data_IF_394243952735
#
_entry.id   IF_394243952735
#
_cell.length_a   1.000
_cell.length_b   1.000
_cell.length_c   1.000
_cell.angle_alpha   90.00
_cell.angle_beta   90.00
_cell.angle_gamma   90.00
#
_symmetry.space_group_name_H-M   'P 1'
#
loop_
_entity.id
_entity.type
_entity.pdbx_description
1 polymer ?
#
# COMPACT_ATOMS: atom_id res chain seq x y z
N UNK A 1 17.79 -16.76 10.29
CA UNK A 1 17.70 -18.01 11.11
C UNK A 1 19.13 -18.70 10.91
N UNK A 2 19.90 -19.04 9.46
CA UNK A 2 20.97 -19.36 9.43
C UNK A 2 22.07 -18.88 10.29
N UNK A 3 21.98 -17.52 10.53
CA UNK A 3 23.20 -16.60 11.44
C UNK A 3 23.30 -17.15 12.59
N UNK A 4 22.15 -17.98 13.45
CA UNK A 4 21.86 -18.22 14.80
C UNK A 4 22.71 -19.15 15.00
N UNK A 5 23.23 -20.27 13.74
CA UNK A 5 23.08 -22.12 14.36
C UNK A 5 24.46 -21.56 14.56
N UNK A 6 25.93 -20.61 14.05
CA UNK A 6 26.91 -20.50 14.51
C UNK A 6 27.25 -19.89 15.69
N UNK A 7 25.74 -19.41 16.12
CA UNK A 7 25.82 -18.20 17.42
C UNK A 7 25.97 -19.49 19.03
N UNK A 8 25.58 -20.74 18.76
CA UNK A 8 25.12 -21.15 19.44
C UNK A 8 23.72 -21.70 20.39
N UNK A 9 22.63 -20.98 19.42
CA UNK A 9 21.47 -20.49 19.43
C UNK A 9 20.77 -21.59 18.56
N UNK A 10 19.53 -22.22 19.61
CA UNK A 10 18.36 -23.12 18.82
C UNK A 10 17.06 -22.11 17.91
N UNK A 11 17.50 -22.37 16.55
CA UNK A 11 16.82 -21.67 15.57
C UNK A 11 14.98 -22.40 15.61
N UNK A 12 14.83 -23.37 16.48
CA UNK A 12 13.64 -23.60 16.29
C UNK A 12 12.58 -22.62 17.19
N UNK A 13 13.61 -22.71 18.25
CA UNK A 13 13.06 -21.78 19.63
C UNK A 13 13.04 -20.34 18.94
N UNK A 14 13.69 -19.89 18.22
CA UNK A 14 13.98 -18.73 17.88
C UNK A 14 12.30 -18.18 16.91
N UNK A 15 12.51 -19.47 15.82
CA UNK A 15 11.64 -19.64 15.06
C UNK A 15 10.12 -19.59 15.88
N UNK A 16 9.82 -20.11 16.91
CA UNK A 16 8.89 -20.39 17.02
C UNK A 16 8.39 -19.16 17.84
N UNK A 17 9.31 -18.60 19.10
CA UNK A 17 9.13 -16.96 19.35
C UNK A 17 8.88 -15.97 18.74
N UNK A 18 9.24 -16.12 17.16
CA UNK A 18 8.74 -14.78 16.30
C UNK A 18 9.18 -13.47 16.58
N UNK A 19 9.07 -12.98 18.03
CA UNK A 19 9.20 -11.76 18.30
C UNK A 19 10.56 -12.07 19.44
N UNK A 20 11.58 -10.42 19.51
CA UNK A 20 13.06 -11.09 20.24
C UNK A 20 12.57 -9.64 20.46
N UNK A 21 12.71 -9.32 21.80
CA UNK A 21 12.43 -7.99 22.60
C UNK A 21 11.34 -6.82 22.16
N UNK A 22 10.26 -7.14 21.45
CA UNK A 22 8.97 -7.16 20.94
C UNK A 22 9.09 -6.57 19.39
N UNK A 23 10.14 -7.14 18.56
CA UNK A 23 10.63 -6.72 17.36
C UNK A 23 10.62 -8.28 16.66
N UNK A 24 10.49 -8.42 15.37
CA UNK A 24 10.82 -9.66 14.11
C UNK A 24 12.27 -9.36 13.98
N UNK A 25 12.71 -7.96 13.55
CA UNK A 25 14.21 -8.10 12.85
C UNK A 25 15.22 -8.43 13.61
N UNK A 26 16.06 -9.23 13.26
CA UNK A 26 17.42 -9.43 13.61
C UNK A 26 18.65 -8.58 13.18
N UNK A 27 18.30 -7.83 12.87
CA UNK A 27 19.45 -6.72 12.55
C UNK A 27 18.94 -5.48 12.80
N UNK A 28 19.72 -4.84 13.57
CA UNK A 28 19.12 -3.39 14.21
C UNK A 28 19.89 -2.70 14.95
N UNK A 29 19.83 -1.19 14.27
CA UNK A 29 20.94 -0.02 15.04
C UNK A 29 20.22 -0.11 16.24
N UNK A 30 21.43 0.35 16.81
CA UNK A 30 20.76 0.91 18.62
C UNK A 30 20.62 -0.30 19.32
N UNK A 31 19.30 -0.06 19.85
CA UNK A 31 19.10 -1.11 20.92
C UNK A 31 19.85 -1.58 22.34
N UNK A 32 20.57 -0.92 23.08
CA UNK A 32 21.40 -0.90 23.97
C UNK A 32 21.13 -2.38 24.67
N UNK A 33 19.62 -3.01 25.08
CA UNK A 33 19.69 -3.91 26.10
C UNK A 33 20.04 -5.00 24.63
N UNK A 34 19.70 -5.25 23.47
CA UNK A 34 19.90 -6.17 23.14
C UNK A 34 21.28 -6.28 22.19
N UNK A 35 21.92 -5.27 22.64
CA UNK A 35 23.71 -5.04 22.23
C UNK A 35 24.68 -5.34 23.39
N UNK A 36 23.72 -5.55 24.36
CA UNK A 36 25.20 -5.89 26.14
C UNK A 36 24.85 -6.20 27.02
N UNK A 37 23.10 -6.18 26.90
CA UNK A 37 22.37 -7.49 28.01
C UNK A 37 22.15 -8.67 27.40
N UNK A 38 22.36 -9.11 26.32
CA UNK A 38 21.59 -10.09 25.39
C UNK A 38 21.59 -11.68 26.12
N UNK A 39 22.91 -11.58 27.10
CA UNK A 39 22.03 -12.66 28.67
C UNK A 39 21.74 -12.66 28.80
N UNK A 40 21.21 -11.90 29.51
CA UNK A 40 19.62 -11.61 30.24
C UNK A 40 18.85 -11.57 30.01
N UNK A 41 18.28 -12.13 28.25
CA UNK A 41 17.08 -12.53 27.79
C UNK A 41 17.34 -14.07 27.26
N UNK A 42 16.38 -14.77 27.95
CA UNK A 42 16.42 -15.77 28.38
C UNK A 42 16.42 -17.26 27.01
N UNK A 43 15.98 -16.86 25.55
CA UNK A 43 15.78 -17.26 24.36
C UNK A 43 17.74 -16.64 23.74
N UNK A 44 18.35 -16.12 24.34
CA UNK A 44 19.41 -15.30 23.62
C UNK A 44 21.06 -15.47 24.46
N UNK A 45 20.30 -16.28 25.78
CA UNK A 45 21.70 -16.27 26.85
C UNK A 45 22.39 -17.48 26.16
N UNK A 46 22.34 -18.45 25.25
CA UNK A 46 23.18 -18.87 25.09
C UNK A 46 24.23 -18.65 23.99
N UNK A 47 24.22 -17.41 23.26
CA UNK A 47 24.79 -16.85 22.48
C UNK A 47 25.81 -16.48 22.39
N UNK A 48 27.12 -16.84 21.95
CA UNK A 48 28.75 -16.88 22.14
C UNK A 48 28.86 -15.09 21.89
N UNK A 49 28.35 -14.78 20.89
CA UNK A 49 28.90 -13.34 20.05
C UNK A 49 26.92 -12.97 20.14
N UNK A 50 27.23 -11.33 19.94
CA UNK A 50 25.95 -10.42 19.75
C UNK A 50 25.05 -11.15 18.58
N UNK A 51 23.68 -11.85 19.04
CA UNK A 51 22.90 -12.13 18.06
C UNK A 51 22.35 -11.42 17.36
N UNK A 52 22.18 -9.74 18.08
CA UNK A 52 21.35 -8.93 16.88
C UNK A 52 22.61 -7.87 16.41
N UNK A 53 22.38 -7.79 15.23
CA UNK A 53 23.95 -7.05 14.83
C UNK A 53 23.27 -6.04 14.26
N UNK A 54 24.13 -4.52 13.73
CA UNK A 54 23.89 -3.62 13.16
C UNK A 54 24.30 -3.37 11.65
N UNK A 55 25.21 -4.58 10.95
CA UNK A 55 25.78 -4.66 10.14
C UNK A 55 24.96 -4.61 8.90
N UNK A 56 25.02 -4.22 7.56
CA UNK A 56 23.86 -3.86 6.78
C UNK A 56 23.95 -4.93 5.91
N UNK A 57 23.16 -5.61 4.86
CA UNK A 57 23.01 -6.59 4.05
C UNK A 57 23.18 -5.66 2.76
N UNK A 58 24.18 -5.76 2.22
CA UNK A 58 24.38 -5.27 0.77
C UNK A 58 24.37 -5.90 0.04
N UNK A 59 23.07 -5.60 -1.17
CA UNK A 59 22.71 -6.39 -2.11
C UNK A 59 23.82 -5.16 -3.40
N UNK A 60 23.98 -6.39 -4.20
CA UNK A 60 24.79 -5.77 -5.37
C UNK A 60 24.47 -4.55 -6.12
N UNK A 61 25.10 -4.38 -7.34
CA UNK A 61 24.76 -2.93 -8.12
C UNK A 61 23.62 -3.80 -8.97
N UNK A 62 22.61 -2.98 -9.43
CA UNK A 62 21.23 -3.28 -10.20
C UNK A 62 21.61 -2.27 -11.44
N UNK A 63 21.76 -2.99 -12.79
CA UNK A 63 21.73 -2.02 -14.14
C UNK A 63 20.21 -0.98 -14.18
N UNK A 64 20.34 -0.26 -14.16
CA UNK A 64 19.51 0.49 -14.76
C UNK A 64 19.35 1.45 -16.07
N UNK A 65 20.34 1.14 -16.75
CA UNK A 65 20.29 1.67 -18.18
C UNK A 65 19.03 0.84 -18.61
N UNK A 66 18.57 1.87 -19.42
CA UNK A 66 17.18 1.53 -20.54
C UNK A 66 15.99 0.64 -19.44
N UNK A 67 15.70 1.04 -18.00
CA UNK A 67 14.73 0.44 -17.60
C UNK A 67 13.93 1.70 -17.34
N UNK A 68 12.49 1.45 -17.53
CA UNK A 68 11.19 2.36 -17.37
C UNK A 68 10.41 1.77 -16.03
N UNK A 69 10.56 2.38 -14.61
CA UNK A 69 10.09 2.03 -13.65
C UNK A 69 10.08 3.31 -12.39
N UNK A 70 10.28 2.19 -11.28
CA UNK A 70 10.69 3.44 -10.02
C UNK A 70 10.88 2.19 -8.89
N UNK A 71 11.46 2.60 -7.96
CA UNK A 71 11.78 2.00 -7.14
C UNK A 71 11.22 2.57 -5.78
N UNK A 72 11.06 1.87 -4.66
CA UNK A 72 10.37 1.72 -3.65
C UNK A 72 11.03 1.64 -2.34
N UNK A 73 10.82 2.28 -1.58
CA UNK A 73 11.64 2.04 -0.18
C UNK A 73 10.32 2.39 0.90
N UNK A 74 9.81 1.39 2.14
CA UNK A 74 8.53 1.84 2.83
C UNK A 74 9.42 0.41 3.86
N UNK A 75 8.75 1.50 4.95
CA UNK A 75 8.50 0.66 6.24
C UNK A 75 7.99 -0.16 6.67
N UNK A 76 8.36 -0.92 7.38
CA UNK A 76 7.45 -2.15 8.13
C UNK A 76 5.43 -1.86 8.29
N UNK A 77 5.49 -0.63 8.98
CA UNK A 77 4.32 -0.59 9.59
C UNK A 77 3.55 -0.25 7.84
N UNK A 78 3.91 0.17 6.72
CA UNK A 78 2.89 0.18 5.76
C UNK A 78 2.42 -1.43 5.21
N UNK A 79 2.97 -2.02 4.92
CA UNK A 79 3.38 -3.41 4.51
C UNK A 79 2.20 -4.32 5.97
N UNK A 80 2.70 -4.41 6.63
CA UNK A 80 1.86 -4.91 8.20
C UNK A 80 0.46 -4.74 7.81
N UNK A 81 0.10 -3.33 8.12
CA UNK A 81 -0.81 -2.65 8.10
C UNK A 81 -1.65 -3.44 6.80
N UNK A 82 -1.44 -3.60 5.51
CA UNK A 82 -1.93 -4.02 4.42
C UNK A 82 -2.13 -5.59 4.55
N UNK A 83 -1.39 -6.04 5.18
CA UNK A 83 -1.08 -7.96 4.99
C UNK A 83 -2.28 -7.87 6.62
N UNK A 84 -2.49 -6.57 7.55
CA UNK A 84 -3.52 -7.41 7.91
C UNK A 84 -4.42 -6.88 7.55
N UNK A 85 -5.16 -6.46 6.86
CA UNK A 85 -5.87 -5.98 6.09
C UNK A 85 -6.59 -6.93 4.97
N UNK A 86 -5.65 -7.87 4.10
CA UNK A 86 -5.74 -8.28 3.28
C UNK A 86 -5.05 -9.75 3.22
N UNK A 87 -4.46 -10.10 3.84
CA UNK A 87 -3.63 -11.55 4.17
C UNK A 87 -2.23 -11.53 4.00
N UNK A 88 -1.68 -12.29 4.07
CA UNK A 88 -0.26 -11.88 4.16
C UNK A 88 0.53 -12.34 2.72
N UNK A 89 1.47 -12.18 2.15
CA UNK A 89 2.29 -12.64 1.37
C UNK A 89 2.21 -11.67 -0.27
N UNK A 90 0.95 -10.65 -0.30
CA UNK A 90 0.35 -9.59 -1.43
C UNK A 90 0.77 -8.76 -1.22
N UNK A 91 1.15 -7.91 -0.35
CA UNK A 91 1.63 -6.42 0.13
C UNK A 91 2.51 -5.54 -1.10
N UNK A 92 3.92 -6.75 -1.34
CA UNK A 92 4.22 -6.01 -2.28
C UNK A 92 4.06 -5.36 -3.69
N UNK A 93 3.15 -6.76 -4.26
CA UNK A 93 2.59 -6.62 -5.82
C UNK A 93 1.51 -5.84 -5.50
N UNK A 94 0.61 -5.47 -4.13
CA UNK A 94 -0.28 -4.46 -4.39
C UNK A 94 0.21 -3.37 -4.07
N UNK A 95 1.20 -2.71 -3.11
CA UNK A 95 1.82 -1.21 -3.10
C UNK A 95 2.63 -0.90 -4.44
N UNK A 96 2.73 -2.05 -4.92
CA UNK A 96 3.41 -1.51 -6.69
C UNK A 96 2.41 -1.46 -7.64
N UNK A 97 0.90 -2.04 -7.26
CA UNK A 97 0.14 -1.61 -8.41
C UNK A 97 -0.69 0.03 -7.85
N UNK A 98 -0.89 -0.17 -6.36
CA UNK A 98 -1.50 1.05 -5.84
C UNK A 98 -0.56 2.53 -6.58
N UNK A 99 0.78 2.29 -6.45
CA UNK A 99 1.81 3.30 -6.55
C UNK A 99 1.66 3.50 -8.19
N UNK A 100 1.64 2.46 -9.13
CA UNK A 100 1.59 2.82 -10.17
C UNK A 100 0.14 3.19 -10.95
N UNK A 101 -0.77 2.87 -9.61
CA UNK A 101 -2.20 3.68 -10.20
C UNK A 101 -1.85 5.16 -9.85
N UNK A 102 -1.55 5.39 -8.88
CA UNK A 102 -1.13 7.00 -8.68
C UNK A 102 -0.23 7.63 -9.31
N UNK A 103 0.42 7.29 -10.06
CA UNK A 103 1.39 7.45 -10.84
C UNK A 103 0.19 8.13 -12.30
N UNK A 104 -0.18 7.16 -12.66
CA UNK A 104 -1.74 8.01 -13.64
C UNK A 104 -2.30 9.49 -13.15
N UNK A 105 -2.35 9.43 -11.85
CA UNK A 105 -3.53 10.38 -11.11
C UNK A 105 -2.34 11.90 -10.88
N UNK A 106 -1.94 11.15 -9.75
CA UNK A 106 -0.87 12.46 -9.83
C UNK A 106 0.43 13.39 -10.28
N UNK A 107 0.22 14.67 -9.84
CA UNK A 107 1.65 15.41 -10.49
C UNK A 107 2.65 15.47 -9.99
N UNK A 108 3.01 15.12 -8.98
CA UNK A 108 4.19 14.99 -8.07
C UNK A 108 4.57 13.45 -7.23
N UNK A 109 5.63 12.98 -7.44
CA UNK A 109 5.40 11.80 -6.42
C UNK A 109 5.45 12.04 -5.32
N UNK A 110 5.56 13.02 -4.52
CA UNK A 110 4.96 13.25 -3.14
C UNK A 110 3.53 13.07 -3.02
N UNK A 111 2.80 13.50 -3.73
CA UNK A 111 1.47 13.26 -3.43
C UNK A 111 1.19 12.03 -4.20
N UNK A 112 1.92 10.73 -4.89
CA UNK A 112 1.64 9.48 -5.24
C UNK A 112 2.00 8.67 -4.26
N UNK A 113 3.38 9.19 -3.56
CA UNK A 113 3.74 8.77 -2.46
C UNK A 113 2.36 8.88 -0.54
N UNK A 114 2.07 9.89 -1.03
CA UNK A 114 0.80 10.38 0.25
C UNK A 114 0.00 9.48 -0.26
N UNK A 115 -0.50 9.37 -1.33
CA UNK A 115 -2.13 9.12 -1.73
C UNK A 115 -2.20 7.38 -1.12
N UNK A 116 -0.98 6.97 -1.54
CA UNK A 116 -0.39 5.71 -1.60
C UNK A 116 -0.81 5.38 0.28
N UNK A 117 -0.37 6.13 0.81
CA UNK A 117 0.06 5.86 2.54
C UNK A 117 -0.97 5.89 2.79
N UNK A 118 -2.20 7.11 2.39
CA UNK A 118 -3.37 6.96 2.65
C UNK A 118 -4.89 6.56 2.22
N UNK A 119 -4.31 5.79 0.96
CA UNK A 119 -4.79 4.55 0.63
C UNK A 119 -5.21 3.47 1.90
N UNK A 120 -3.87 2.98 2.37
CA UNK A 120 -3.37 1.85 2.78
C UNK A 120 -3.97 2.35 4.25
N UNK A 121 -3.69 3.28 4.70
CA UNK A 121 -4.84 3.73 6.23
C UNK A 121 -5.88 3.30 6.11
N UNK A 122 -6.63 4.12 5.14
CA UNK A 122 -8.17 3.70 4.91
C UNK A 122 -8.34 2.55 4.79
N UNK A 123 -7.96 1.28 4.20
CA UNK A 123 -8.32 0.20 4.24
C UNK A 123 -8.27 -0.35 5.30
N UNK A 124 -7.13 -0.36 6.08
CA UNK A 124 -6.69 -0.86 7.84
C UNK A 124 -8.08 -0.40 8.03
N UNK A 125 -8.31 0.82 8.31
CA UNK A 125 -9.30 1.42 9.04
C UNK A 125 -10.85 1.01 9.30
N UNK A 126 -11.26 0.88 7.62
CA UNK A 126 -12.63 0.40 6.94
C UNK A 126 -12.19 -1.28 7.33
N UNK A 127 -11.41 -1.89 7.32
CA UNK A 127 -11.61 -3.08 7.68
C UNK A 127 -11.53 -3.62 9.08
N UNK A 128 -10.99 -2.56 9.86
CA UNK A 128 -11.42 -2.77 11.20
C UNK A 128 -12.84 -2.36 11.38
N UNK A 129 -13.49 -1.58 11.14
CA UNK A 129 -14.82 -0.93 11.48
C UNK A 129 -15.73 -1.83 10.62
N UNK A 130 -15.60 -2.76 9.98
CA UNK A 130 -16.74 -3.41 9.55
C UNK A 130 -16.76 -4.78 9.83
N UNK A 131 -16.12 -5.18 11.26
CA UNK A 131 -16.33 -5.94 11.75
C UNK A 131 -16.16 -7.58 11.60
N UNK A 132 -15.47 -7.54 10.43
CA UNK A 132 -15.16 -8.93 9.24
C UNK A 132 -14.55 -9.47 10.45
N UNK A 133 -13.98 -10.89 9.48
CA UNK A 133 -13.07 -12.01 9.86
C UNK A 133 -10.91 -11.27 10.33
N UNK A 134 -11.35 -10.14 9.48
CA UNK A 134 -9.77 -9.48 9.63
C UNK A 134 -9.67 -8.43 10.49
N UNK A 135 -10.55 -7.61 11.00
CA UNK A 135 -11.30 -6.64 12.00
C UNK A 135 -10.46 -6.93 13.40
N UNK A 136 -9.98 -7.87 13.63
CA UNK A 136 -9.15 -8.32 14.75
C UNK A 136 -7.94 -8.09 14.77
N UNK A 137 -7.21 -8.09 13.68
CA UNK A 137 -5.71 -7.79 13.39
C UNK A 137 -5.63 -5.99 12.91
N UNK A 138 -6.74 -5.31 13.02
CA UNK A 138 -6.70 -4.17 12.38
C UNK A 138 -6.67 -3.01 13.55
N UNK A 139 -6.45 -3.74 14.92
CA UNK A 139 -6.74 -2.48 16.01
C UNK A 139 -5.74 -1.35 16.21
N UNK A 140 -4.76 -1.79 15.70
CA UNK A 140 -3.67 -0.60 15.41
C UNK A 140 -2.49 -0.89 14.58
N UNK A 141 -1.63 0.11 14.18
CA UNK A 141 -0.63 -0.15 12.72
C UNK A 141 0.42 0.99 13.33
N UNK A 142 1.69 0.47 12.89
CA UNK A 142 2.84 1.07 13.16
C UNK A 142 3.09 2.30 12.35
N UNK A 143 3.87 2.85 12.32
CA UNK A 143 4.19 4.34 11.73
C UNK A 143 4.17 4.06 10.11
N UNK A 144 3.87 4.47 9.46
CA UNK A 144 3.89 4.17 7.72
C UNK A 144 4.76 5.35 6.68
N UNK A 145 5.82 5.19 6.54
CA UNK A 145 6.32 5.80 5.22
C UNK A 145 7.16 4.96 4.28
N UNK A 146 6.75 6.05 2.59
CA UNK A 146 6.80 5.74 1.59
C UNK A 146 7.52 6.51 0.91
N UNK A 147 8.52 5.69 0.17
CA UNK A 147 9.56 6.55 -0.64
C UNK A 147 9.68 6.05 -2.13
N UNK A 148 9.06 6.82 -3.03
CA UNK A 148 9.05 6.55 -4.45
C UNK A 148 10.22 7.26 -5.16
N UNK A 149 11.06 6.72 -5.86
CA UNK A 149 12.32 7.19 -6.67
C UNK A 149 12.01 6.72 -8.28
N UNK A 150 11.49 7.57 -8.98
CA UNK A 150 10.96 7.38 -10.45
C UNK A 150 12.41 7.07 -11.36
N UNK A 151 11.91 6.28 -11.90
CA UNK A 151 13.24 5.68 -13.29
C UNK A 151 11.96 6.11 -14.41
N UNK A 152 12.03 7.37 -14.93
CA UNK A 152 11.54 7.53 -16.86
C UNK A 152 10.09 7.32 -16.57
N UNK A 153 9.23 6.25 -15.69
CA UNK A 153 7.52 5.93 -15.59
C UNK A 153 6.89 7.30 -15.76
N UNK A 154 6.19 6.99 -16.52
CA UNK A 154 5.03 8.35 -16.51
C UNK A 154 4.36 8.98 -15.69
N UNK A 155 4.10 10.19 -15.17
CA UNK A 155 3.66 11.37 -13.61
C UNK A 155 2.56 12.10 -14.62
N UNK A 156 1.35 11.76 -13.90
CA UNK A 156 -0.17 12.39 -14.44
C UNK A 156 -0.77 11.97 -15.59
N UNK A 157 -1.52 12.60 -15.69
CA UNK A 157 -2.87 12.29 -16.86
C UNK A 157 -2.39 12.64 -18.33
N UNK A 158 -1.86 14.04 -18.49
CA UNK A 158 -0.84 14.26 -19.41
C UNK A 158 -0.02 13.13 -20.28
N UNK A 159 0.76 12.20 -19.22
CA UNK A 159 0.71 11.06 -19.99
C UNK A 159 -0.02 9.39 -20.31
N UNK A 160 -1.24 9.92 -19.98
CA UNK A 160 -2.61 8.74 -20.96
C UNK A 160 -2.43 9.70 -22.14
N UNK A 161 -2.12 9.38 -23.31
CA UNK A 161 -1.92 9.62 -24.47
C UNK A 161 -3.51 9.37 -24.97
N UNK A 162 -3.96 10.64 -24.96
CA UNK A 162 -5.66 11.03 -24.91
C UNK A 162 -6.32 10.05 -26.28
N UNK A 163 -6.50 8.92 -25.70
CA UNK A 163 -7.54 7.84 -25.29
C UNK A 163 -8.78 9.04 -25.27
N UNK A 164 -9.08 9.80 -26.83
CA UNK A 164 -10.16 10.41 -27.22
C UNK A 164 -11.31 8.85 -27.09
N UNK A 165 -12.94 9.18 -26.94
CA UNK A 165 -13.31 8.11 -26.97
C UNK A 165 -13.40 8.94 -28.74
N UNK A 166 -12.72 7.42 -29.73
CA UNK A 166 -12.55 7.19 -31.12
C UNK A 166 -14.49 6.71 -31.01
N UNK A 167 -15.24 7.87 -31.70
CA UNK A 167 -16.49 7.75 -32.68
C UNK A 167 -16.23 6.13 -33.45
N UNK A 168 -16.22 5.41 -32.63
CA UNK A 168 -15.87 4.10 -33.47
C UNK A 168 -16.35 2.51 -32.00
N UNK A 169 -17.68 2.87 -31.87
CA UNK A 169 -18.37 2.40 -30.83
C UNK A 169 -17.81 0.40 -30.97
N UNK A 170 -17.56 0.47 -29.68
CA UNK A 170 -16.36 -1.41 -29.77
C UNK A 170 -18.03 -2.26 -30.38
N UNK A 171 -17.31 -2.82 -31.36
CA UNK A 171 -17.92 -3.52 -32.35
C UNK A 171 -17.98 -5.28 -31.40
N UNK A 172 -18.96 -5.37 -30.82
CA UNK A 172 -19.22 -6.68 -30.06
C UNK A 172 -19.86 -8.28 -30.52
N UNK A 173 -19.11 -8.29 -31.56
CA UNK A 173 -19.69 -9.32 -32.45
C UNK A 173 -20.27 -10.64 -31.67
N UNK A 174 -21.61 -10.95 -32.40
CA UNK A 174 -22.31 -11.43 -32.02
C UNK A 174 -21.87 -13.14 -31.65
N UNK A 175 -21.67 -13.84 -30.48
CA UNK A 175 -21.17 -15.25 -30.44
C UNK A 175 -21.52 -16.06 -31.48
N UNK A 176 -23.20 -16.32 -31.98
CA UNK A 176 -23.36 -16.65 -33.16
C UNK A 176 -24.32 -15.76 -34.11
N UNK A 177 -23.64 -15.88 -35.36
CA UNK A 177 -24.30 -15.35 -36.16
C UNK A 177 -25.41 -15.76 -36.97
N UNK A 178 -26.78 -14.60 -36.65
CA UNK A 178 -27.66 -15.07 -37.35
C UNK A 178 -28.19 -15.85 -38.82
N UNK A 179 -28.81 -16.78 -38.46
CA UNK A 179 -28.61 -17.36 -40.32
C UNK A 179 -30.71 -17.43 -40.42
N UNK A 180 -30.88 -16.59 -41.50
CA UNK A 180 -32.29 -16.60 -41.75
C UNK A 180 -32.40 -17.85 -42.50
N UNK A 181 -33.59 -18.74 -42.31
CA UNK A 181 -33.90 -20.03 -42.91
C UNK A 181 -35.48 -19.91 -43.25
N UNK A 182 -35.76 -19.05 -44.17
CA UNK A 182 -36.90 -18.95 -44.84
C UNK A 182 -36.68 -19.34 -46.45
N UNK A 183 -37.42 -20.95 -46.03
CA UNK A 183 -36.92 -21.53 -47.72
C UNK A 183 -37.27 -22.80 -47.56
N UNK A 184 -37.23 -23.75 -46.44
CA UNK A 184 -37.63 -25.15 -46.61
C UNK A 184 -37.73 -25.44 -45.16
N UNK A 185 -39.13 -25.25 -44.84
CA UNK A 185 -39.91 -25.44 -43.80
C UNK A 185 -40.38 -27.07 -44.09
N UNK A 186 -38.97 -27.83 -43.80
CA UNK A 186 -39.67 -28.98 -42.96
C UNK A 186 -39.52 -29.07 -41.66
N UNK A 187 -40.57 -29.69 -41.09
CA UNK A 187 -40.73 -29.28 -39.63
C UNK A 187 -39.98 -29.81 -38.79
N UNK A 188 -38.46 -29.29 -38.05
CA UNK A 188 -37.84 -29.71 -37.04
C UNK A 188 -37.65 -28.57 -36.18
N UNK A 189 -38.90 -28.81 -35.49
CA UNK A 189 -38.80 -28.29 -33.76
C UNK A 189 -37.35 -28.60 -33.18
N UNK A 190 -36.47 -26.95 -33.08
CA UNK A 190 -35.35 -27.63 -32.14
C UNK A 190 -35.47 -27.28 -31.32
N UNK A 191 -34.78 -28.60 -30.55
CA UNK A 191 -35.07 -28.64 -29.09
C UNK A 191 -33.50 -27.36 -28.39
N UNK A 192 -33.43 -26.84 -27.51
CA UNK A 192 -32.87 -26.28 -26.95
C UNK A 192 -32.15 -26.71 -25.72
N UNK A 193 -30.84 -27.18 -25.83
CA UNK A 193 -30.66 -27.52 -24.48
C UNK A 193 -29.06 -27.00 -24.27
N UNK A 194 -28.72 -26.78 -22.87
CA UNK A 194 -27.73 -26.28 -22.08
C UNK A 194 -27.25 -27.07 -21.35
N UNK A 195 -25.93 -27.53 -21.37
CA UNK A 195 -25.47 -28.15 -20.84
C UNK A 195 -24.48 -27.58 -19.21
N UNK A 196 -25.24 -27.94 -18.33
CA UNK A 196 -25.04 -27.93 -16.53
C UNK A 196 -23.32 -28.68 -16.50
N UNK A 197 -22.51 -28.60 -16.46
CA UNK A 197 -21.40 -29.27 -15.95
C UNK A 197 -21.79 -30.27 -14.78
N UNK A 198 -21.76 -31.11 -15.47
CA UNK A 198 -21.90 -32.12 -14.03
C UNK A 198 -21.38 -32.21 -12.58
N UNK A 199 -21.74 -32.25 -11.60
CA UNK A 199 -20.93 -31.84 -10.35
C UNK A 199 -20.44 -33.04 -9.85
N UNK A 200 -19.26 -34.19 -11.02
CA UNK A 200 -19.01 -34.79 -10.60
C UNK A 200 -17.24 -34.59 -10.96
N UNK A 201 -16.82 -33.43 -10.74
CA UNK A 201 -15.42 -33.82 -9.23
C UNK A 201 -14.75 -32.56 -9.05
N UNK A 202 -15.99 -32.49 -7.74
CA UNK A 202 -15.00 -31.32 -6.47
C UNK A 202 -13.74 -31.96 -5.98
N UNK A 203 -12.82 -32.33 -6.50
CA UNK A 203 -11.59 -32.62 -5.76
C UNK A 203 -11.26 -31.97 -4.37
N UNK A 204 -12.06 -32.26 -3.41
CA UNK A 204 -11.06 -31.53 -2.22
C UNK A 204 -11.10 -29.99 -1.74
N UNK A 205 -11.83 -29.72 -1.24
CA UNK A 205 -12.12 -28.00 -0.42
C UNK A 205 -13.07 -29.01 1.24
N UNK A 206 -12.13 -29.09 2.37
CA UNK A 206 -12.80 -28.67 3.52
C UNK A 206 -13.63 -28.12 3.66
N UNK A 207 -14.82 -28.26 3.95
CA UNK A 207 -15.76 -27.81 4.71
C UNK A 207 -16.92 -27.74 5.18
N UNK A 208 -16.95 -28.09 6.61
CA UNK A 208 -18.03 -28.22 7.56
C UNK A 208 -18.65 -29.03 6.92
N UNK A 209 -19.74 -29.94 7.70
CA UNK A 209 -20.74 -30.20 8.12
C UNK A 209 -21.88 -29.47 8.27
N UNK A 210 -23.10 -29.39 7.89
CA UNK A 210 -24.27 -29.18 8.12
C UNK A 210 -25.43 -29.96 7.26
N UNK A 211 -26.12 -30.75 8.78
CA UNK A 211 -26.96 -31.70 8.26
C UNK A 211 -28.45 -30.85 8.14
N UNK A 212 -28.97 -31.23 7.00
CA UNK A 212 -30.66 -30.31 6.30
C UNK A 212 -31.45 -31.41 5.90
N UNK A 213 -32.62 -31.79 6.51
CA UNK A 213 -33.42 -32.91 5.58
C UNK A 213 -34.11 -32.70 4.65
N UNK A 214 -34.19 -33.95 3.97
CA UNK A 214 -34.93 -34.00 2.72
C UNK A 214 -36.84 -33.54 2.63
N UNK A 215 -36.69 -32.89 2.01
CA UNK A 215 -38.54 -33.08 1.60
C UNK A 215 -38.64 -32.37 -0.28
N UNK A 216 -38.78 -32.68 -0.61
CA UNK A 216 -39.24 -32.76 -2.53
C UNK A 216 -40.55 -32.05 -2.36
N UNK A 217 -40.24 -30.98 -3.21
CA UNK A 217 -41.86 -30.63 -3.76
C UNK A 217 -41.95 -30.57 -5.18
N UNK A 218 -43.30 -31.21 -6.15
CA UNK A 218 -43.35 -31.32 -6.89
C UNK A 218 -43.53 -30.15 -8.06
N UNK A 219 -42.96 -30.15 -9.51
CA UNK A 219 -42.87 -28.81 -10.42
C UNK A 219 -44.69 -28.39 -10.22
N UNK A 220 -45.84 -27.59 -10.11
CA UNK A 220 -46.42 -26.91 -11.46
C UNK A 220 -46.10 -25.69 -11.21
N UNK A 221 -46.58 -25.01 -12.52
CA UNK A 221 -47.05 -23.59 -13.50
C UNK A 221 -46.33 -22.25 -13.16
N UNK A 222 -45.59 -22.27 -14.39
CA UNK A 222 -45.42 -20.81 -15.15
C UNK A 222 -46.15 -20.00 -14.44
N UNK A 223 -44.81 -18.83 -13.69
CA UNK A 223 -44.71 -16.96 -14.20
C UNK A 223 -43.68 -16.44 -14.04
N UNK A 224 -43.08 -15.96 -15.16
CA UNK A 224 -41.61 -15.56 -14.73
C UNK A 224 -42.10 -13.94 -14.33
N UNK A 225 -41.16 -13.24 -13.48
CA UNK A 225 -41.43 -11.96 -13.42
C UNK A 225 -40.13 -10.84 -14.05
N UNK A 226 -40.63 -10.66 -15.05
CA UNK A 226 -40.44 -9.23 -15.58
C UNK A 226 -40.05 -7.95 -13.92
N UNK A 227 -38.96 -7.90 -14.52
CA UNK A 227 -38.37 -6.67 -13.84
C UNK A 227 -38.00 -5.23 -14.85
N UNK A 228 -38.51 -4.56 -14.72
CA UNK A 228 -38.78 -2.89 -15.63
C UNK A 228 -37.45 -2.34 -14.59
N UNK A 229 -36.39 -2.42 -15.16
CA UNK A 229 -35.49 -0.94 -14.91
C UNK A 229 -36.24 0.43 -14.50
N UNK A 230 -36.78 0.51 -13.37
CA UNK A 230 -36.62 2.63 -13.32
C UNK A 230 -35.81 3.20 -13.02
N UNK A 231 -34.98 3.88 -13.77
CA UNK A 231 -34.28 5.04 -13.09
C UNK A 231 -34.81 6.21 -12.21
N UNK A 232 -34.13 6.29 -11.31
CA UNK A 232 -34.47 7.58 -10.07
C UNK A 232 -33.39 8.68 -10.35
N UNK A 233 -33.02 9.43 -11.15
CA UNK A 233 -32.80 10.65 -11.03
C UNK A 233 -32.51 11.61 -9.58
N UNK A 234 -31.23 11.52 -8.92
CA UNK A 234 -30.74 12.12 -8.10
C UNK A 234 -30.10 13.27 -8.30
N UNK A 235 -29.93 14.64 -8.64
CA UNK A 235 -29.79 15.68 -8.54
C UNK A 235 -28.48 15.94 -7.37
N UNK A 236 -27.15 16.31 -7.19
CA UNK A 236 -27.02 16.49 -6.19
C UNK A 236 -25.75 18.07 -6.72
N UNK A 237 -26.46 18.96 -5.94
CA UNK A 237 -25.78 20.07 -6.47
C UNK A 237 -24.52 20.35 -5.20
N UNK A 238 -23.53 20.16 -4.98
CA UNK A 238 -22.43 20.96 -4.34
C UNK A 238 -22.13 22.30 -4.41
N UNK A 239 -21.46 23.64 -3.72
CA UNK A 239 -21.16 24.23 -4.41
C UNK A 239 -20.14 24.60 -3.42
N UNK A 240 -18.94 24.67 -3.87
CA UNK A 240 -17.67 24.60 -2.74
C UNK A 240 -17.28 26.27 -2.95
N UNK A 241 -17.75 27.04 -2.32
CA UNK A 241 -17.01 28.51 -2.52
C UNK A 241 -16.28 28.70 -1.22
N UNK A 242 -14.72 29.04 -1.42
CA UNK A 242 -14.29 29.14 -0.27
C UNK A 242 -12.90 30.21 -0.31
N UNK A 243 -13.19 31.48 0.09
CA UNK A 243 -12.24 32.51 0.11
C UNK A 243 -11.29 32.35 0.77
N UNK A 244 -10.24 32.13 0.61
CA UNK A 244 -8.74 32.10 1.05
C UNK A 244 -8.14 33.66 1.23
N UNK A 245 -9.07 34.73 2.12
CA UNK A 245 -7.99 35.32 2.82
C UNK A 245 -7.50 35.81 3.96
N UNK A 246 -6.35 35.00 4.67
CA UNK A 246 -5.62 34.96 5.72
C UNK A 246 -4.37 34.72 6.42
N UNK A 247 -3.48 35.32 5.75
CA UNK A 247 -2.16 35.20 6.07
C UNK A 247 -1.44 34.15 6.92
N UNK A 248 -0.82 33.39 6.82
CA UNK A 248 0.00 32.08 7.40
C UNK A 248 0.99 31.64 6.68
N UNK A 249 2.62 33.18 6.52
CA UNK A 249 3.55 32.47 5.99
C UNK A 249 4.13 31.50 6.93
N UNK A 250 4.80 30.37 6.27
CA UNK A 250 5.56 29.68 7.37
C UNK A 250 6.92 29.53 6.47
N UNK A 251 7.18 29.84 5.33
CA UNK A 251 8.27 30.13 4.59
C UNK A 251 8.74 31.26 3.82
N UNK A 252 9.07 32.12 4.70
CA UNK A 252 9.88 33.15 4.20
C UNK A 252 11.38 33.04 3.34
N UNK A 253 11.46 32.51 2.14
CA UNK A 253 12.70 32.66 1.60
C UNK A 253 13.44 34.16 1.34
N UNK A 254 13.84 34.52 2.32
CA UNK A 254 14.89 35.28 2.45
C UNK A 254 15.58 35.57 1.10
N UNK A 255 15.30 36.67 0.25
CA UNK A 255 16.41 37.28 -0.83
C UNK A 255 17.49 36.92 -0.07
N UNK A 256 18.97 36.59 -0.29
CA UNK A 256 19.97 36.47 0.10
C UNK A 256 20.51 37.84 -0.31
N UNK A 257 21.69 38.48 0.23
CA UNK A 257 22.30 39.78 -0.17
C UNK A 257 23.79 38.77 -0.67
N UNK A 258 23.65 39.06 -1.97
CA UNK A 258 25.01 38.98 -3.35
C UNK A 258 26.34 38.20 -2.72
N UNK A 259 26.29 37.15 -4.21
CA UNK A 259 27.29 37.19 -4.42
C UNK A 259 28.32 35.75 -4.02
N UNK A 260 27.64 34.56 -3.84
CA UNK A 260 28.69 33.55 -3.82
C UNK A 260 29.33 33.10 -5.12
N UNK A 261 30.89 33.22 -4.91
CA UNK A 261 31.43 32.95 -6.37
C UNK A 261 31.64 31.38 -6.59
N UNK A 262 31.44 31.08 -7.31
CA UNK A 262 31.19 29.57 -7.62
C UNK A 262 32.58 28.87 -7.97
N UNK A 263 33.05 27.80 -7.57
CA UNK A 263 34.55 27.60 -7.78
C UNK A 263 34.39 26.87 -9.70
N UNK A 264 35.41 27.05 -9.85
CA UNK A 264 36.11 26.83 -11.67
C UNK A 264 34.66 25.55 -11.87
N UNK A 265 34.96 24.35 -11.20
CA UNK A 265 33.60 23.31 -11.26
C UNK A 265 32.36 23.58 -11.35
N UNK A 266 31.80 24.47 -11.16
CA UNK A 266 30.87 25.25 -11.11
C UNK A 266 29.88 25.02 -9.57
N UNK A 267 30.22 24.57 -8.68
CA UNK A 267 29.70 23.97 -7.02
C UNK A 267 30.00 24.74 -6.71
N UNK A 268 29.32 25.22 -5.84
CA UNK A 268 28.80 26.61 -4.58
C UNK A 268 29.34 25.29 -3.33
N UNK A 269 30.39 26.12 -2.23
CA UNK A 269 30.39 24.96 -0.92
C UNK A 269 29.05 25.06 -0.09
N UNK A 270 28.67 23.82 0.29
CA UNK A 270 27.56 23.75 1.20
C UNK A 270 27.64 24.91 2.50
N UNK A 271 27.01 25.99 2.60
CA UNK A 271 26.84 26.80 3.62
C UNK A 271 25.77 26.60 4.21
N UNK A 272 25.76 26.88 5.45
CA UNK A 272 24.33 26.21 6.36
C UNK A 272 24.62 27.94 7.38
N UNK A 273 23.96 28.61 7.55
CA UNK A 273 23.97 29.92 8.73
C UNK A 273 23.09 29.43 9.75
N UNK A 274 24.25 29.82 10.71
CA UNK A 274 23.64 29.46 12.36
C UNK A 274 23.04 31.05 13.21
N UNK A 275 23.38 31.70 12.48
CA UNK A 275 22.96 33.31 13.37
C UNK A 275 21.68 33.54 13.46
N UNK A 276 20.77 33.26 12.79
CA UNK A 276 19.34 33.30 13.20
C UNK A 276 18.70 32.25 14.38
N UNK A 277 19.51 31.19 14.54
CA UNK A 277 19.30 30.45 15.64
C UNK A 277 19.82 30.73 16.74
N UNK A 278 20.91 31.46 16.35
CA UNK A 278 21.88 32.14 17.83
C UNK A 278 21.29 33.33 18.10
N UNK A 279 20.56 34.01 17.38
CA UNK A 279 19.79 35.19 17.70
C UNK A 279 18.37 34.95 18.75
N UNK A 280 17.50 33.77 18.18
CA UNK A 280 16.60 33.46 18.69
C UNK A 280 16.54 32.62 20.13
N UNK A 281 17.88 31.86 20.17
CA UNK A 281 18.51 30.93 21.44
C UNK A 281 18.78 31.71 22.43
N UNK A 282 19.44 33.14 21.75
CA UNK A 282 19.80 34.30 23.13
C UNK A 282 18.70 34.92 23.57
N UNK A 283 17.74 34.76 23.07
CA UNK A 283 16.42 35.47 23.30
C UNK A 283 15.53 34.31 24.60
N UNK A 284 15.49 33.24 24.29
CA UNK A 284 15.24 32.43 25.18
C UNK A 284 15.30 32.10 26.41
N UNK A 285 17.00 32.24 26.21
CA UNK A 285 17.68 31.62 27.71
C UNK A 285 18.38 33.04 28.53
N UNK A 286 18.07 34.39 28.31
CA UNK A 286 18.36 35.28 28.94
C UNK A 286 17.20 35.96 29.63
N UNK A 287 15.78 35.36 29.39
CA UNK A 287 15.06 35.28 30.94
C UNK A 287 15.18 34.69 31.89
N UNK A 288 15.71 33.74 32.18
CA UNK A 288 15.88 32.61 32.92
C UNK A 288 17.26 33.12 34.09
N UNK A 289 17.94 34.18 34.27
CA UNK A 289 19.21 34.10 34.62
C UNK A 289 18.98 35.60 35.52
N UNK A 290 17.92 36.21 35.74
CA UNK A 290 17.86 37.49 36.58
C UNK A 290 17.15 37.21 38.03
N UNK A 291 16.22 36.13 37.94
CA UNK A 291 15.11 36.03 39.21
C UNK A 291 15.55 35.29 40.32
N UNK A 292 17.34 35.34 40.84
CA UNK A 292 17.78 34.45 41.62
C UNK A 292 19.00 34.95 42.56
N UNK A 293 19.57 36.07 42.29
CA UNK A 293 20.13 37.08 42.99
C UNK A 293 19.66 38.39 43.71
N UNK A 294 18.85 38.54 44.91
CA UNK A 294 18.94 39.01 46.09
C UNK A 294 17.76 38.97 47.12
#
# INVERSE_FOLDING_TARGET
VLCAYPLGLDAAKIKQFGLIGGQDSSRRIGDYRMKYCYNDVEVLSAAKTKPIIAEPEIHGGHSLEGLTGFLVLMTDGLYKALEAAHGPGQANQEIAAMVATEFALQSTLDAVAQAVVDRVRRIHRDTFVSGGERSKFCDKHEDMTLLVRNFNYPLGEMSQATMSPTQGGRIYPVSVPYTSTQGTLGKTSVTLSLVMPSQNQMMNGNHSNSTGDETTPTLTNSQSPTATLQSTNTHTHSSSSSSGDGQGHLFHRHRLPQNLHSDPDGRLEPYVDFLEFYRLWTVDHSEQTVAGVQ
#
